data_IF_667719583502
#
_entry.id   IF_667719583502
#
_cell.length_a   1.000
_cell.length_b   1.000
_cell.length_c   1.000
_cell.angle_alpha   90.00
_cell.angle_beta   90.00
_cell.angle_gamma   90.00
#
_symmetry.space_group_name_H-M   'P 1'
#
loop_
_entity.id
_entity.type
_entity.pdbx_description
1 polymer ?
#
# COMPACT_ATOMS: atom_id res chain seq x y z
N UNK A 1 -40.14 24.25 -12.62
CA UNK A 1 -38.73 23.82 -12.76
C UNK A 1 -38.26 23.58 -14.71
N UNK A 2 -37.00 25.03 -14.88
CA UNK A 2 -36.86 25.02 -16.25
C UNK A 2 -36.00 23.68 -16.41
N UNK A 3 -36.46 22.92 -17.65
CA UNK A 3 -35.85 21.58 -17.71
C UNK A 3 -34.34 21.33 -17.53
N UNK A 4 -33.56 22.44 -17.47
CA UNK A 4 -32.26 22.78 -17.31
C UNK A 4 -31.36 22.53 -15.73
N UNK A 5 -32.74 23.38 -14.97
CA UNK A 5 -32.15 22.87 -13.35
C UNK A 5 -32.37 21.36 -12.81
N UNK A 6 -33.56 20.35 -13.58
CA UNK A 6 -33.89 19.27 -13.20
C UNK A 6 -32.72 18.51 -13.41
N UNK A 7 -32.21 18.49 -14.61
CA UNK A 7 -30.69 17.60 -15.39
C UNK A 7 -29.68 18.31 -14.58
N UNK A 8 -29.11 19.30 -14.13
CA UNK A 8 -28.13 19.84 -12.80
C UNK A 8 -28.25 18.86 -11.73
N UNK A 9 -29.31 19.03 -11.02
CA UNK A 9 -29.84 17.73 -9.93
C UNK A 9 -29.64 16.42 -10.21
N UNK A 10 -30.21 15.97 -11.02
CA UNK A 10 -29.98 14.54 -11.32
C UNK A 10 -28.47 14.35 -11.71
N UNK A 11 -27.56 15.17 -12.05
CA UNK A 11 -26.16 15.49 -12.27
C UNK A 11 -25.32 15.37 -11.31
N UNK A 12 -25.48 16.00 -10.38
CA UNK A 12 -25.15 16.29 -9.00
C UNK A 12 -25.63 14.90 -8.02
N UNK A 13 -26.33 14.36 -8.36
CA UNK A 13 -27.18 13.44 -7.60
C UNK A 13 -26.28 11.89 -7.84
N UNK A 14 -26.44 11.94 -9.74
CA UNK A 14 -25.18 10.65 -9.88
C UNK A 14 -23.98 10.85 -9.32
N UNK A 15 -23.35 12.24 -9.23
CA UNK A 15 -22.01 12.44 -9.17
C UNK A 15 -21.73 11.93 -7.80
N UNK A 16 -22.71 12.32 -6.91
CA UNK A 16 -22.90 11.94 -5.40
C UNK A 16 -22.45 10.51 -4.85
N UNK A 17 -23.25 9.49 -5.69
CA UNK A 17 -23.70 8.35 -5.67
C UNK A 17 -22.03 7.74 -5.87
N UNK A 18 -21.87 8.32 -7.21
CA UNK A 18 -20.08 7.71 -7.34
C UNK A 18 -19.32 7.91 -6.51
N UNK A 19 -19.45 8.94 -6.23
CA UNK A 19 -18.13 9.87 -5.37
C UNK A 19 -18.44 8.57 -3.61
N UNK A 20 -19.75 8.19 -3.49
CA UNK A 20 -20.10 7.70 -2.14
C UNK A 20 -19.70 6.32 -2.20
N UNK A 21 -19.71 5.27 -3.90
CA UNK A 21 -19.33 4.14 -4.13
C UNK A 21 -18.06 4.26 -3.84
N UNK A 22 -17.11 5.26 -4.64
CA UNK A 22 -15.61 5.11 -4.52
C UNK A 22 -15.34 5.15 -2.67
N UNK A 23 -15.69 6.03 -2.25
CA UNK A 23 -15.43 6.21 -0.74
C UNK A 23 -15.56 4.80 -0.09
N UNK A 24 -16.64 3.87 -0.54
CA UNK A 24 -16.92 2.35 0.20
C UNK A 24 -16.41 1.48 -0.26
N UNK A 25 -15.77 1.09 -1.75
CA UNK A 25 -15.27 -0.01 -1.99
C UNK A 25 -13.57 -0.46 -1.99
N UNK A 26 -13.59 -1.03 -1.02
CA UNK A 26 -12.32 -1.50 -1.22
C UNK A 26 -11.77 -1.96 -2.30
N UNK A 27 -10.42 -1.25 -2.50
CA UNK A 27 -9.73 -1.37 -3.69
C UNK A 27 -8.60 -2.75 -3.18
N UNK A 28 -8.66 -4.08 -3.99
CA UNK A 28 -7.86 -5.31 -4.05
C UNK A 28 -6.84 -5.43 -5.30
N UNK A 29 -5.63 -5.54 -5.19
CA UNK A 29 -4.74 -5.30 -5.75
C UNK A 29 -4.19 -6.82 -6.43
N UNK A 30 -4.14 -6.68 -7.91
CA UNK A 30 -3.19 -7.67 -8.11
C UNK A 30 -1.93 -7.43 -7.57
N UNK A 31 -1.18 -8.26 -7.69
CA UNK A 31 0.52 -8.48 -7.52
C UNK A 31 1.22 -10.26 -7.55
N UNK A 32 2.29 -10.18 -8.14
CA UNK A 32 3.26 -10.62 -8.57
C UNK A 32 4.25 -11.01 -7.75
N UNK A 33 4.86 -12.27 -6.92
CA UNK A 33 5.96 -12.50 -6.85
C UNK A 33 7.24 -12.05 -7.53
N UNK A 34 7.77 -11.20 -7.14
CA UNK A 34 9.28 -11.03 -8.08
C UNK A 34 10.92 -11.34 -7.20
N UNK A 35 10.58 -11.19 -6.30
CA UNK A 35 12.05 -11.54 -6.06
C UNK A 35 11.43 -12.73 -4.12
N UNK A 36 12.80 -13.67 -3.46
CA UNK A 36 12.08 -14.57 -2.84
C UNK A 36 13.68 -15.02 -1.99
N UNK A 37 13.76 -14.96 -0.69
CA UNK A 37 14.97 -14.11 -0.15
C UNK A 37 14.92 -15.55 1.12
N UNK A 38 15.75 -15.78 1.45
CA UNK A 38 16.01 -16.58 3.12
C UNK A 38 16.27 -15.77 3.76
N UNK A 39 16.10 -15.61 5.46
CA UNK A 39 15.64 -14.77 6.61
C UNK A 39 17.53 -15.01 6.40
N UNK A 40 17.99 -13.63 6.19
CA UNK A 40 19.16 -12.34 6.35
C UNK A 40 19.49 -12.76 7.92
N UNK A 41 20.88 -13.61 8.32
CA UNK A 41 21.37 -13.39 9.39
C UNK A 41 21.22 -12.22 10.75
N UNK A 42 21.22 -11.18 9.47
CA UNK A 42 21.38 -9.92 10.31
C UNK A 42 20.32 -9.14 9.80
N UNK A 43 19.12 -8.86 10.65
CA UNK A 43 18.12 -8.03 9.93
C UNK A 43 18.32 -6.36 11.39
N UNK A 44 18.28 -5.14 11.03
CA UNK A 44 18.62 -4.29 11.72
C UNK A 44 17.44 -4.53 12.70
N UNK A 45 17.32 -3.50 13.95
CA UNK A 45 16.45 -4.05 14.81
C UNK A 45 14.59 -3.34 14.63
N UNK A 46 15.18 -2.12 14.10
CA UNK A 46 13.81 -1.48 13.08
C UNK A 46 12.87 -1.96 12.12
N UNK A 47 13.67 -3.82 11.65
CA UNK A 47 12.91 -4.11 10.68
C UNK A 47 12.27 -5.68 11.67
N UNK A 48 12.95 -5.86 12.85
CA UNK A 48 12.48 -7.49 13.60
C UNK A 48 11.06 -6.95 13.53
N UNK A 49 10.24 -6.19 13.80
CA UNK A 49 9.38 -6.20 14.24
C UNK A 49 8.26 -6.22 13.14
N UNK A 50 8.80 -5.94 12.29
CA UNK A 50 7.90 -5.56 10.84
C UNK A 50 7.26 -6.66 10.72
N UNK A 51 5.95 -6.84 9.87
CA UNK A 51 5.43 -8.01 9.38
C UNK A 51 5.99 -7.78 7.73
N UNK A 52 5.51 -6.28 7.62
CA UNK A 52 5.69 -6.33 5.79
C UNK A 52 5.90 -4.48 5.10
N UNK A 53 6.33 -4.01 4.41
CA UNK A 53 6.28 -2.16 4.32
C UNK A 53 6.53 -2.56 3.04
N UNK A 54 6.66 -1.12 1.81
CA UNK A 54 7.00 -0.72 0.62
C UNK A 54 7.96 0.09 0.92
N UNK A 55 8.06 -0.36 -0.92
CA UNK A 55 9.14 0.30 -1.61
C UNK A 55 8.68 0.54 -2.72
N UNK A 56 9.23 2.36 -2.99
CA UNK A 56 8.40 2.95 -3.81
C UNK A 56 9.29 4.54 -4.19
N UNK A 57 8.92 5.23 -5.17
CA UNK A 57 9.91 6.46 -4.92
C UNK A 57 8.94 7.54 -4.19
N UNK A 58 7.78 7.37 -3.61
CA UNK A 58 6.85 7.93 -3.14
C UNK A 58 7.40 8.74 -1.20
N UNK A 59 8.02 9.88 -1.54
CA UNK A 59 8.50 10.59 0.00
C UNK A 59 7.25 11.29 0.38
N UNK A 60 6.53 10.74 1.72
CA UNK A 60 5.76 11.22 2.85
C UNK A 60 6.48 11.91 3.85
N UNK A 61 8.01 12.20 3.66
CA UNK A 61 8.56 12.61 4.66
C UNK A 61 8.90 12.33 6.23
N UNK A 62 8.01 10.77 6.58
CA UNK A 62 8.23 10.13 7.86
C UNK A 62 8.35 8.77 7.96
N UNK A 63 8.77 8.48 6.55
CA UNK A 63 8.76 7.21 6.34
C UNK A 63 9.88 6.77 4.96
N UNK A 64 11.03 6.26 5.48
CA UNK A 64 11.61 6.29 3.91
C UNK A 64 11.08 4.63 3.40
N UNK A 65 10.79 4.97 1.87
CA UNK A 65 9.83 3.59 1.37
C UNK A 65 11.10 3.53 0.23
N UNK A 66 11.77 4.25 0.24
CA UNK A 66 13.26 4.30 -1.23
C UNK A 66 13.36 2.49 -1.23
N UNK A 67 14.09 2.46 -2.32
CA UNK A 67 14.85 1.04 -2.63
C UNK A 67 15.87 0.57 -1.44
N UNK A 68 17.13 1.97 -1.06
CA UNK A 68 18.05 1.56 0.07
C UNK A 68 17.59 0.94 1.71
N UNK A 69 15.99 1.31 1.63
CA UNK A 69 15.53 0.80 2.99
C UNK A 69 16.06 -1.46 3.21
N UNK A 70 15.86 -1.51 1.59
CA UNK A 70 15.99 -3.30 1.50
C UNK A 70 17.69 -3.27 2.23
N UNK A 71 18.10 -2.77 2.34
CA UNK A 71 19.66 -2.33 3.13
C UNK A 71 19.78 -3.32 4.30
N UNK A 72 18.93 -2.46 5.09
CA UNK A 72 18.17 -2.96 6.79
C UNK A 72 18.30 -4.57 6.70
N UNK A 73 18.21 -5.41 5.27
CA UNK A 73 17.41 -6.77 5.37
C UNK A 73 18.76 -7.30 4.47
N UNK A 74 19.81 -6.36 4.45
CA UNK A 74 21.27 -7.30 3.91
C UNK A 74 20.94 -7.40 2.20
N UNK A 75 20.07 -6.87 1.79
CA UNK A 75 19.57 -7.19 -0.04
C UNK A 75 19.95 -5.59 -0.43
N UNK A 76 20.88 -5.96 -1.60
CA UNK A 76 21.43 -4.48 -2.01
C UNK A 76 20.38 -4.42 -2.93
N UNK A 77 19.61 -3.23 -3.35
CA UNK A 77 18.89 -3.36 -4.54
C UNK A 77 19.26 -2.14 -5.78
N UNK A 78 20.10 -3.07 -5.92
CA UNK A 78 21.49 -2.54 -7.40
C UNK A 78 21.70 -3.38 -7.77
N UNK A 79 21.20 -5.29 -7.04
CA UNK A 79 21.07 -6.56 -7.81
C UNK A 79 19.87 -6.89 -7.98
N UNK A 80 18.71 -5.77 -7.68
CA UNK A 80 17.38 -5.69 -8.33
C UNK A 80 16.62 -4.52 -9.26
N UNK A 81 16.19 -5.45 -10.45
CA UNK A 81 15.56 -4.65 -11.42
C UNK A 81 14.35 -4.15 -10.48
N UNK A 82 14.18 -2.89 -9.95
CA UNK A 82 13.54 -2.69 -9.40
C UNK A 82 12.84 -1.25 -10.60
N UNK A 83 11.75 -1.11 -10.93
CA UNK A 83 11.35 0.12 -12.00
C UNK A 83 9.79 0.58 -10.69
N UNK A 84 10.45 1.75 -9.72
CA UNK A 84 9.62 2.23 -8.85
C UNK A 84 8.87 3.33 -9.45
N UNK A 85 9.34 3.83 -10.54
CA UNK A 85 8.02 4.91 -11.55
C UNK A 85 6.86 4.05 -11.84
N UNK A 86 6.85 2.82 -12.21
CA UNK A 86 5.82 2.24 -12.51
C UNK A 86 4.96 1.21 -11.42
N UNK A 87 5.71 1.08 -10.27
CA UNK A 87 5.02 -0.13 -9.12
C UNK A 87 5.75 0.06 -8.35
N UNK A 88 4.93 -0.26 -7.74
CA UNK A 88 5.19 -0.09 -5.75
C UNK A 88 5.47 -1.59 -5.49
N UNK A 89 6.31 -1.78 -4.72
CA UNK A 89 7.00 -3.25 -4.18
C UNK A 89 6.72 -3.49 -2.69
N UNK A 90 5.99 -4.28 -2.59
CA UNK A 90 5.18 -4.90 -1.18
C UNK A 90 6.08 -5.73 -0.72
N UNK A 91 7.17 -5.55 0.72
CA UNK A 91 8.33 -6.57 1.19
C UNK A 91 7.56 -7.25 2.28
N UNK A 92 7.72 -8.25 2.30
CA UNK A 92 7.27 -9.13 3.40
C UNK A 92 8.28 -9.83 4.25
N UNK A 93 8.01 -10.13 5.41
CA UNK A 93 9.09 -10.60 6.59
C UNK A 93 9.00 -11.60 7.02
N UNK A 94 8.90 -12.89 6.84
CA UNK A 94 8.95 -14.30 6.97
C UNK A 94 7.59 -14.60 6.90
N UNK A 95 6.36 -13.92 6.25
CA UNK A 95 5.07 -14.20 5.72
C UNK A 95 4.66 -14.47 3.87
N UNK A 96 4.28 -14.61 3.58
CA UNK A 96 3.24 -14.62 2.33
C UNK A 96 2.57 -13.99 1.80
N UNK A 97 2.36 -12.97 0.74
CA UNK A 97 1.22 -12.00 0.88
C UNK A 97 -0.05 -12.87 0.42
N UNK A 98 -1.41 -13.07 1.35
CA UNK A 98 -2.30 -13.51 0.82
C UNK A 98 -3.43 -12.65 0.03
N UNK A 99 -3.45 -11.65 0.93
CA UNK A 99 -4.08 -10.58 -0.17
C UNK A 99 -3.36 -9.02 0.17
N UNK A 100 -3.65 -8.08 -0.57
CA UNK A 100 -3.68 -6.65 -0.21
C UNK A 100 -4.79 -5.51 -0.88
N UNK A 101 -5.40 -5.03 0.15
CA UNK A 101 -6.39 -4.19 0.00
C UNK A 101 -6.27 -2.69 0.46
N UNK A 102 -6.61 -1.66 0.21
CA UNK A 102 -6.83 -0.53 0.47
C UNK A 102 -8.38 0.18 0.17
N UNK A 103 -9.06 1.10 1.14
CA UNK A 103 -9.95 1.70 1.34
C UNK A 103 -9.93 3.57 1.50
N UNK A 104 -10.66 4.11 0.13
CA UNK A 104 -10.50 5.38 0.58
C UNK A 104 -10.41 6.25 2.31
N UNK A 105 -11.33 5.45 2.87
CA UNK A 105 -12.27 5.45 4.55
C UNK A 105 -10.70 5.53 5.22
N UNK A 106 -9.88 5.13 4.63
CA UNK A 106 -8.11 4.54 5.33
C UNK A 106 -6.79 5.60 4.13
N UNK A 107 -6.85 6.36 4.08
CA UNK A 107 -6.27 7.11 3.31
C UNK A 107 -5.92 8.45 4.07
N UNK A 108 -4.72 9.01 3.35
CA UNK A 108 -4.61 10.12 3.69
C UNK A 108 -4.92 11.01 2.69
N UNK A 109 -5.69 12.57 2.46
CA UNK A 109 -5.99 13.16 1.85
C UNK A 109 -5.11 14.29 1.35
N UNK A 110 -5.13 14.68 -0.07
CA UNK A 110 -4.18 15.87 -0.27
C UNK A 110 -4.90 16.87 0.15
N UNK A 111 -4.31 17.69 0.54
CA UNK A 111 -4.58 19.37 0.96
C UNK A 111 -4.32 20.11 -0.24
N UNK A 112 -3.38 19.98 -1.03
CA UNK A 112 -3.05 20.86 -2.47
C UNK A 112 -3.89 19.93 -3.48
N UNK A 113 -3.95 20.64 -4.61
CA UNK A 113 -4.89 20.99 -5.46
C UNK A 113 -4.59 19.24 -6.68
N UNK A 114 -5.31 18.56 -6.93
CA UNK A 114 -6.97 18.92 -6.52
C UNK A 114 -7.29 17.85 -4.96
N UNK A 115 -7.74 18.69 -4.41
CA UNK A 115 -7.67 18.76 -2.96
C UNK A 115 -8.87 17.71 -2.60
N UNK A 116 -8.57 16.79 -1.71
CA UNK A 116 -9.77 15.92 -0.93
C UNK A 116 -9.63 14.23 -2.10
N UNK A 117 -8.32 14.04 -2.74
CA UNK A 117 -7.80 13.06 -3.64
C UNK A 117 -7.07 12.38 -2.27
N UNK A 118 -6.96 11.06 -2.52
CA UNK A 118 -6.25 10.05 -2.01
C UNK A 118 -4.55 10.36 -2.27
N UNK A 119 -3.79 10.79 -1.30
CA UNK A 119 -2.11 11.22 -0.90
C UNK A 119 -1.35 9.90 -1.05
N UNK A 120 -1.86 8.97 -0.30
CA UNK A 120 -1.57 7.58 0.04
C UNK A 120 -2.61 7.07 0.97
N UNK A 121 -2.50 5.58 0.36
CA UNK A 121 -3.51 4.15 1.28
C UNK A 121 -2.82 3.72 2.36
N UNK A 122 -3.74 3.39 3.32
CA UNK A 122 -3.12 2.31 4.17
C UNK A 122 -3.64 1.35 3.88
N UNK A 123 -2.61 0.01 3.37
CA UNK A 123 -2.45 -1.12 2.79
C UNK A 123 -3.25 -2.12 4.20
N UNK A 124 -4.41 -2.69 3.62
CA UNK A 124 -4.56 -3.99 4.52
C UNK A 124 -4.40 -5.25 3.99
N UNK A 125 -3.58 -6.07 4.54
CA UNK A 125 -3.05 -6.95 4.58
C UNK A 125 -4.01 -8.70 5.00
N UNK A 126 -3.64 -9.46 4.20
CA UNK A 126 -3.99 -10.93 4.92
C UNK A 126 -2.71 -11.88 4.44
N UNK A 127 -2.09 -12.06 5.96
CA UNK A 127 -0.59 -12.83 5.29
C UNK A 127 -0.46 -13.90 6.12
N UNK A 128 -0.05 -14.82 5.20
CA UNK A 128 0.47 -16.49 5.82
C UNK A 128 1.69 -16.41 6.77
N UNK A 129 2.22 -17.36 7.07
CA UNK A 129 3.32 -17.50 8.10
C UNK A 129 4.32 -18.16 6.84
N UNK A 130 5.40 -17.72 6.67
CA UNK A 130 6.81 -17.99 5.47
C UNK A 130 7.99 -18.20 6.59
N UNK A 131 9.00 -19.22 6.34
CA UNK A 131 10.17 -18.55 6.46
C UNK A 131 11.09 -17.31 5.79
N UNK A 132 10.71 -17.14 4.53
CA UNK A 132 11.40 -16.12 3.68
C UNK A 132 10.81 -14.60 4.16
N UNK A 133 11.82 -13.53 3.28
CA UNK A 133 11.58 -12.55 2.79
C UNK A 133 10.83 -12.28 1.31
N UNK A 134 9.91 -11.83 0.98
CA UNK A 134 9.39 -11.67 -0.42
C UNK A 134 9.08 -10.25 -0.66
N UNK A 135 9.50 -10.00 -2.21
CA UNK A 135 9.13 -9.08 -2.64
C UNK A 135 7.75 -9.26 -4.12
N UNK A 136 6.96 -8.26 -3.46
CA UNK A 136 5.47 -8.37 -4.57
C UNK A 136 5.65 -7.10 -5.16
N UNK A 137 5.03 -7.62 -6.15
CA UNK A 137 5.27 -6.05 -7.25
C UNK A 137 3.37 -6.01 -7.47
N UNK A 138 2.97 -4.12 -7.42
CA UNK A 138 1.46 -4.10 -7.92
C UNK A 138 1.94 -2.58 -8.27
N UNK A 139 0.94 -2.65 -9.39
CA UNK A 139 1.00 -1.15 -10.30
C UNK A 139 1.11 -0.31 -8.94
N UNK A 140 1.49 1.06 -9.83
CA UNK A 140 1.95 2.42 -9.02
C UNK A 140 0.56 2.91 -7.86
N UNK A 141 0.62 2.51 -7.04
CA UNK A 141 0.02 2.90 -6.03
C UNK A 141 0.72 3.41 -4.61
N UNK A 142 0.76 4.92 -4.10
CA UNK A 142 0.70 4.93 -2.98
C UNK A 142 0.72 3.95 -1.84
N UNK A 143 0.83 3.21 -1.39
CA UNK A 143 0.50 2.37 -0.48
C UNK A 143 1.19 1.98 0.56
N UNK A 144 1.14 2.74 1.72
CA UNK A 144 1.90 3.01 2.90
C UNK A 144 1.32 1.89 4.03
N UNK A 145 2.63 1.30 4.28
CA UNK A 145 2.26 0.55 5.74
C UNK A 145 2.04 1.59 7.34
N UNK A 146 1.42 1.36 7.63
CA UNK A 146 0.78 2.67 9.13
C UNK A 146 2.13 2.27 10.03
N UNK A 147 2.81 3.17 10.32
CA UNK A 147 3.79 3.67 11.24
C UNK A 147 3.82 3.98 13.07
N UNK A 148 2.34 3.94 13.01
CA UNK A 148 1.99 3.85 14.46
C UNK A 148 1.21 2.96 15.29
N UNK A 149 1.33 1.67 14.39
CA UNK A 149 0.44 0.17 14.49
C UNK A 149 0.43 -0.88 13.96
N UNK A 150 1.79 -0.85 13.44
CA UNK A 150 2.80 -1.66 12.43
C UNK A 150 1.99 -3.43 12.48
N UNK A 151 1.28 -3.79 13.38
CA UNK A 151 0.69 -5.09 13.36
C UNK A 151 -0.21 -4.91 13.94
N UNK A 152 -0.97 -4.09 13.49
CA UNK A 152 -2.87 -3.71 14.31
C UNK A 152 -3.32 -4.65 13.51
N UNK A 153 -4.27 -5.62 14.00
CA UNK A 153 -4.89 -6.73 13.73
C UNK A 153 -6.10 -6.11 12.40
N UNK A 154 -6.50 -4.74 13.04
CA UNK A 154 -7.26 -3.66 11.91
C UNK A 154 -6.60 -4.40 10.63
N UNK A 155 -5.78 -3.81 10.60
CA UNK A 155 -4.75 -3.46 8.73
C UNK A 155 -3.94 -4.75 8.46
N UNK A 156 -3.96 -5.90 9.34
CA UNK A 156 -2.89 -7.45 9.14
C UNK A 156 -3.44 -7.97 9.54
N UNK A 157 -3.97 -9.04 8.82
CA UNK A 157 -4.53 -10.47 9.55
C UNK A 157 -3.48 -11.68 9.21
N UNK A 158 -3.02 -12.56 9.95
CA UNK A 158 -2.04 -13.35 9.79
C UNK A 158 -2.82 -14.75 10.02
N UNK A 159 -3.44 -15.58 8.90
CA UNK A 159 -3.52 -17.17 8.98
C UNK A 159 -2.24 -18.55 9.16
N UNK A 160 -2.56 -18.58 10.11
CA UNK A 160 -2.20 -20.22 10.41
C UNK A 160 -1.76 -21.18 9.01
#
# INVERSE_FOLDING_TARGET
MKKKRKLLIVAAVILVIVVLNSIIFEHRYKFTEVYSFDKPQKISEDMQDLYWFTVSDFDNGLIDTSPEQLKKLGIDPSDLELDTSKYTYIVTLGYDLVSLKTSFWHCSLRKEFPPLMPKEYIGITLLKKSDKIKIYRIRKTNVMYYYHGSNDPKYVRIIK
#
